data_IF_499647317416
#
_entry.id   IF_499647317416
#
_cell.length_a   1.000
_cell.length_b   1.000
_cell.length_c   1.000
_cell.angle_alpha   90.00
_cell.angle_beta   90.00
_cell.angle_gamma   90.00
#
_symmetry.space_group_name_H-M   'P 1'
#
loop_
_entity.id
_entity.type
_entity.pdbx_description
1 polymer ?
#
# COMPACT_ATOMS: atom_id res chain seq x y z
N UNK A 1 9.33 -2.03 -1.33
CA UNK A 1 10.05 -3.23 -1.22
C UNK A 1 12.10 -3.28 -1.01
N UNK A 2 12.45 -2.49 -1.39
CA UNK A 2 14.06 -2.69 -1.31
C UNK A 2 14.63 -2.48 0.32
N UNK A 3 13.90 -1.69 0.91
CA UNK A 3 14.18 -2.70 2.08
C UNK A 3 13.93 -3.54 2.91
N UNK A 4 13.15 -4.52 2.06
CA UNK A 4 12.76 -5.97 2.33
C UNK A 4 11.01 -5.59 3.05
N UNK A 5 10.71 -4.84 3.26
CA UNK A 5 9.00 -4.18 3.85
C UNK A 5 8.48 -4.85 2.86
N UNK A 6 7.74 -6.05 3.23
CA UNK A 6 6.46 -6.65 2.45
C UNK A 6 5.20 -6.97 2.94
N UNK A 7 4.82 -6.07 4.12
CA UNK A 7 3.47 -5.93 4.45
C UNK A 7 2.79 -5.42 3.74
N UNK A 8 3.06 -4.90 2.96
CA UNK A 8 2.07 -4.38 1.63
C UNK A 8 1.70 -5.50 0.67
N UNK A 9 2.35 -6.59 0.65
CA UNK A 9 2.12 -7.65 -0.35
C UNK A 9 1.14 -8.74 0.12
N UNK A 10 0.29 -9.13 -0.79
CA UNK A 10 -0.61 -10.16 -0.72
C UNK A 10 -0.02 -11.47 -0.07
N UNK A 11 0.10 -12.16 0.82
CA UNK A 11 1.17 -13.52 2.02
C UNK A 11 0.82 -14.79 0.53
N UNK A 12 -0.38 -14.61 0.17
CA UNK A 12 -0.50 -15.98 -0.90
C UNK A 12 0.11 -15.70 -2.39
N UNK A 13 0.84 -14.10 -3.04
CA UNK A 13 1.45 -14.26 -3.88
C UNK A 13 3.07 -14.24 -3.88
N UNK A 14 3.56 -13.89 -2.36
CA UNK A 14 4.64 -14.24 -2.44
C UNK A 14 5.01 -15.29 -2.61
N UNK A 15 4.23 -16.20 -2.29
CA UNK A 15 4.10 -17.87 -2.27
C UNK A 15 4.33 -18.28 -4.33
N UNK A 16 3.59 -17.28 -4.75
CA UNK A 16 3.73 -18.11 -6.27
C UNK A 16 5.19 -18.62 -7.12
N UNK A 17 4.84 -19.28 -7.87
CA UNK A 17 6.15 -19.87 -8.89
C UNK A 17 6.35 -18.65 -9.40
N UNK A 18 8.34 -18.82 -9.28
CA UNK A 18 9.14 -17.61 -10.05
C UNK A 18 8.63 -17.41 -11.78
N UNK A 19 8.19 -18.56 -12.15
CA UNK A 19 7.59 -18.45 -13.58
C UNK A 19 6.75 -17.41 -14.35
N UNK A 20 5.51 -17.78 -13.07
CA UNK A 20 4.37 -16.75 -13.26
C UNK A 20 4.30 -15.27 -12.98
N UNK A 21 5.65 -14.69 -11.99
CA UNK A 21 5.79 -13.49 -11.66
C UNK A 21 6.26 -12.76 -13.20
N UNK A 22 7.28 -13.92 -13.53
CA UNK A 22 8.01 -13.40 -14.89
C UNK A 22 7.20 -13.24 -15.92
N UNK A 23 5.97 -13.78 -16.26
CA UNK A 23 4.81 -14.07 -17.31
C UNK A 23 4.29 -12.73 -17.31
N UNK A 24 4.15 -12.71 -15.99
CA UNK A 24 3.09 -11.54 -15.11
C UNK A 24 3.89 -10.47 -15.50
N UNK A 25 4.88 -9.98 -15.15
CA UNK A 25 5.58 -9.00 -15.54
C UNK A 25 5.92 -8.14 -16.82
N UNK A 26 6.08 -9.55 -18.04
CA UNK A 26 5.90 -9.35 -19.31
C UNK A 26 4.19 -8.72 -19.91
N UNK A 27 3.64 -9.03 -18.89
CA UNK A 27 1.90 -8.63 -19.87
C UNK A 27 1.97 -7.37 -18.94
N UNK A 28 2.22 -6.69 -17.95
CA UNK A 28 2.32 -5.13 -17.56
C UNK A 28 2.28 -4.47 -18.33
N UNK A 29 2.96 -4.22 -19.52
CA UNK A 29 3.54 -3.19 -19.98
C UNK A 29 2.09 -3.34 -21.12
N UNK A 30 1.72 -4.35 -21.87
CA UNK A 30 0.59 -4.47 -22.66
C UNK A 30 -0.94 -4.33 -21.58
N UNK A 31 -0.92 -4.65 -20.79
CA UNK A 31 -1.96 -4.45 -19.64
C UNK A 31 -2.68 -3.05 -19.45
N UNK A 32 -1.19 -2.24 -19.10
CA UNK A 32 -1.23 -0.96 -18.41
C UNK A 32 -1.87 -0.01 -19.91
N UNK A 33 -1.40 -0.42 -21.31
CA UNK A 33 -2.18 0.57 -22.31
C UNK A 33 -3.39 0.27 -22.13
N UNK A 34 -4.00 -1.01 -22.20
CA UNK A 34 -5.00 -1.58 -22.65
C UNK A 34 -6.06 -1.34 -21.27
N UNK A 35 -5.41 -1.56 -20.31
CA UNK A 35 -6.37 -0.39 -19.12
C UNK A 35 -7.06 0.73 -19.18
N UNK A 36 -5.77 1.83 -19.45
CA UNK A 36 -5.97 3.16 -20.15
C UNK A 36 -6.85 3.64 -20.79
N UNK A 37 -7.18 3.27 -22.15
CA UNK A 37 -8.07 3.09 -23.33
C UNK A 37 -9.00 2.74 -22.65
N UNK A 38 -9.24 1.54 -21.77
CA UNK A 38 -10.42 1.07 -21.60
C UNK A 38 -10.54 2.79 -20.27
N UNK A 39 -10.19 3.05 -19.58
CA UNK A 39 -10.94 4.29 -18.90
C UNK A 39 -10.68 5.13 -19.53
N UNK A 40 -10.34 5.57 -20.51
CA UNK A 40 -10.55 6.77 -20.87
C UNK A 40 -12.06 6.42 -21.97
N UNK A 41 -12.48 5.66 -22.67
CA UNK A 41 -13.40 5.43 -23.62
C UNK A 41 -14.74 5.49 -22.33
N UNK A 42 -14.47 4.71 -20.72
CA UNK A 42 -15.75 4.87 -19.56
C UNK A 42 -15.31 6.23 -19.53
N UNK A 43 -14.46 7.08 -19.06
CA UNK A 43 -14.74 8.34 -18.66
C UNK A 43 -15.79 9.13 -19.64
N UNK A 44 -15.30 8.69 -21.04
CA UNK A 44 -16.00 9.56 -22.18
C UNK A 44 -17.46 9.16 -22.00
N UNK A 45 -17.86 8.06 -21.83
CA UNK A 45 -19.22 7.78 -21.91
C UNK A 45 -19.86 8.26 -20.58
N UNK A 46 -19.61 8.11 -19.09
CA UNK A 46 -20.10 9.13 -18.34
C UNK A 46 -20.07 10.53 -18.52
N UNK A 47 -19.17 10.82 -18.85
CA UNK A 47 -19.10 12.20 -19.48
C UNK A 47 -20.37 12.76 -20.09
N UNK A 48 -20.62 11.85 -21.69
CA UNK A 48 -21.37 12.28 -22.11
C UNK A 48 -22.83 11.90 -21.13
N UNK A 49 -22.71 11.10 -21.13
CA UNK A 49 -24.48 10.73 -19.73
C UNK A 49 -24.59 11.85 -19.11
N UNK A 50 -23.23 12.28 -18.49
CA UNK A 50 -23.55 13.65 -17.15
C UNK A 50 -23.44 14.71 -18.06
N UNK A 51 -23.30 15.34 -18.96
CA UNK A 51 -23.60 16.07 -19.55
C UNK A 51 -24.88 16.25 -20.47
N UNK A 52 -25.89 15.26 -20.30
CA UNK A 52 -26.95 14.65 -20.79
C UNK A 52 -28.14 15.17 -19.83
N UNK A 53 -27.72 14.50 -18.65
CA UNK A 53 -27.99 14.65 -17.07
C UNK A 53 -28.21 16.03 -16.87
N UNK A 54 -27.37 16.79 -16.93
CA UNK A 54 -27.06 18.40 -16.44
C UNK A 54 -28.03 19.32 -17.65
N UNK A 55 -27.73 18.70 -18.97
CA UNK A 55 -28.69 19.29 -19.99
C UNK A 55 -30.03 19.36 -19.46
N UNK A 56 -30.24 18.21 -19.04
CA UNK A 56 -32.11 17.71 -18.91
C UNK A 56 -32.51 18.15 -17.88
N UNK A 57 -31.86 18.41 -16.66
CA UNK A 57 -32.33 18.58 -15.18
C UNK A 57 -31.99 19.81 -14.63
N UNK A 58 -31.23 20.37 -15.14
CA UNK A 58 -30.31 21.80 -14.97
C UNK A 58 -30.80 23.19 -16.21
N UNK A 59 -30.45 22.35 -17.34
CA UNK A 59 -30.38 23.60 -18.46
C UNK A 59 -32.34 23.75 -19.29
N UNK A 60 -32.60 22.23 -19.02
CA UNK A 60 -34.18 22.96 -19.76
C UNK A 60 -34.78 23.43 -18.67
N UNK A 61 -34.68 23.00 -17.31
CA UNK A 61 -35.89 24.05 -16.37
C UNK A 61 -35.33 25.43 -16.35
N UNK A 62 -33.79 25.57 -16.44
CA UNK A 62 -33.77 27.12 -16.48
C UNK A 62 -34.05 27.98 -17.62
N UNK A 63 -34.48 27.24 -18.81
CA UNK A 63 -34.79 27.87 -20.22
C UNK A 63 -36.43 27.77 -20.14
N UNK A 64 -37.29 27.28 -18.65
CA UNK A 64 -38.67 27.90 -19.06
C UNK A 64 -39.29 26.98 -19.23
N UNK A 65 -39.04 25.79 -20.37
CA UNK A 65 -39.12 25.02 -21.43
C UNK A 65 -39.93 23.45 -20.50
N UNK A 66 -40.17 23.80 -19.50
CA UNK A 66 -40.48 22.25 -18.99
C UNK A 66 -41.69 23.04 -17.60
N UNK A 67 -42.42 22.21 -17.38
CA UNK A 67 -43.80 22.30 -16.69
C UNK A 67 -43.54 22.44 -15.18
N UNK A 68 -43.70 22.95 -14.14
CA UNK A 68 -43.74 22.38 -13.08
C UNK A 68 -43.94 21.34 -12.35
N UNK A 69 -44.31 20.15 -12.83
CA UNK A 69 -44.84 19.19 -12.41
C UNK A 69 -43.26 17.92 -12.79
N UNK A 70 -42.37 18.87 -13.30
CA UNK A 70 -40.86 18.38 -12.85
C UNK A 70 -40.41 18.20 -11.53
N UNK A 71 -40.44 19.14 -11.04
CA UNK A 71 -40.25 20.17 -9.89
C UNK A 71 -40.33 18.87 -8.54
N UNK A 72 -41.73 18.71 -8.83
CA UNK A 72 -42.89 17.71 -7.61
C UNK A 72 -42.30 16.63 -6.89
N UNK A 73 -40.90 15.30 -7.78
CA UNK A 73 -40.99 14.76 -7.01
C UNK A 73 -39.18 15.10 -6.29
N UNK A 74 -38.72 16.57 -6.77
CA UNK A 74 -37.97 17.02 -5.79
C UNK A 74 -38.07 17.81 -4.54
N UNK A 75 -39.07 18.33 -5.01
CA UNK A 75 -40.26 19.05 -3.55
C UNK A 75 -40.63 18.04 -2.40
N UNK A 76 -40.91 16.87 -3.16
CA UNK A 76 -41.64 15.74 -2.21
C UNK A 76 -40.40 15.30 -1.14
N UNK A 77 -39.10 14.64 -2.25
CA UNK A 77 -38.25 13.75 -1.46
C UNK A 77 -37.14 14.74 -0.29
N UNK A 78 -37.30 16.15 -0.36
CA UNK A 78 -36.55 17.05 0.23
C UNK A 78 -36.48 17.27 1.62
N UNK A 79 -37.83 17.00 1.78
CA UNK A 79 -38.77 17.30 3.41
C UNK A 79 -38.61 15.66 3.55
N UNK A 80 -38.58 14.26 3.00
CA UNK A 80 -38.11 12.87 3.07
C UNK A 80 -37.49 12.99 3.81
N UNK A 81 -36.07 13.87 3.32
CA UNK A 81 -34.77 13.34 3.43
C UNK A 81 -34.06 13.91 4.98
N UNK A 82 -34.72 15.61 5.29
CA UNK A 82 -34.79 16.10 6.21
C UNK A 82 -35.31 15.71 7.41
N UNK A 83 -36.47 15.24 7.53
CA UNK A 83 -36.87 13.73 8.77
C UNK A 83 -36.20 13.03 8.74
N UNK A 84 -35.69 12.10 8.15
CA UNK A 84 -34.58 11.03 8.09
C UNK A 84 -33.34 11.53 8.78
N UNK A 85 -32.76 12.34 8.24
CA UNK A 85 -31.34 13.17 8.77
C UNK A 85 -31.95 13.16 10.34
N UNK A 86 -33.14 14.30 10.27
CA UNK A 86 -33.23 14.35 12.22
C UNK A 86 -33.81 12.86 12.65
N UNK A 87 -34.32 11.94 12.45
CA UNK A 87 -34.50 11.05 13.06
C UNK A 87 -33.53 10.03 13.38
N UNK A 88 -32.22 10.59 12.47
CA UNK A 88 -30.87 9.92 12.78
C UNK A 88 -30.09 10.52 13.73
N UNK A 89 -30.33 11.57 13.80
CA UNK A 89 -29.40 12.86 15.28
C UNK A 89 -30.40 12.46 16.26
N UNK A 90 -31.77 12.22 16.07
CA UNK A 90 -32.31 12.34 17.62
C UNK A 90 -31.96 10.82 17.87
N UNK A 91 -31.76 9.26 17.51
CA UNK A 91 -31.31 8.48 17.62
C UNK A 91 -29.80 8.51 18.57
N UNK A 92 -28.84 8.81 18.06
CA UNK A 92 -27.61 9.03 17.90
C UNK A 92 -27.98 10.13 19.74
N UNK A 93 -28.62 11.07 19.95
CA UNK A 93 -29.13 11.86 20.70
C UNK A 93 -29.59 10.81 21.94
N UNK A 94 -30.36 10.14 21.72
CA UNK A 94 -31.22 9.64 22.62
C UNK A 94 -30.03 8.13 23.08
N UNK A 95 -28.78 7.39 22.59
CA UNK A 95 -28.01 6.38 22.31
C UNK A 95 -26.83 7.08 23.81
N UNK A 96 -26.69 8.24 23.25
CA UNK A 96 -25.79 9.12 24.05
C UNK A 96 -26.34 9.42 25.49
N UNK A 97 -27.03 10.13 25.48
CA UNK A 97 -27.87 10.63 26.79
C UNK A 97 -28.61 9.53 27.91
N UNK A 98 -29.22 8.43 26.86
CA UNK A 98 -30.08 7.39 27.90
C UNK A 98 -29.12 6.34 28.32
N UNK A 99 -28.29 5.39 27.35
CA UNK A 99 -27.78 4.48 27.12
C UNK A 99 -26.14 4.49 27.67
N UNK A 100 -25.51 5.54 27.55
CA UNK A 100 -23.67 5.41 27.67
C UNK A 100 -23.69 5.91 28.87
N UNK A 101 -22.88 4.88 29.76
CA UNK A 101 -22.46 4.91 30.77
C UNK A 101 -20.81 5.58 30.96
N UNK A 102 -21.04 6.93 31.52
CA UNK A 102 -19.95 7.44 31.67
C UNK A 102 -19.24 7.08 32.71
N UNK A 103 -18.16 6.32 32.53
CA UNK A 103 -17.73 5.05 33.38
C UNK A 103 -16.28 5.73 32.86
N UNK A 104 -15.63 6.10 34.08
CA UNK A 104 -13.83 6.37 33.83
C UNK A 104 -12.71 5.24 34.16
N UNK A 105 -12.82 4.98 32.91
CA UNK A 105 -11.84 3.48 32.67
C UNK A 105 -9.95 4.26 32.77
N UNK A 106 -9.69 3.73 33.77
CA UNK A 106 -7.87 3.73 33.74
C UNK A 106 -7.13 3.39 33.20
N UNK A 107 -6.42 3.98 32.24
CA UNK A 107 -5.45 3.24 31.37
C UNK A 107 -3.68 3.15 31.97
N UNK A 108 -2.87 2.52 31.71
CA UNK A 108 -1.61 2.39 31.94
C UNK A 108 -0.78 3.66 31.70
N UNK A 109 -1.48 5.11 30.91
CA UNK A 109 -0.92 6.30 30.44
C UNK A 109 -1.61 7.55 30.59
N UNK A 110 -1.97 7.49 31.54
CA UNK A 110 -3.28 8.84 31.68
C UNK A 110 -4.43 7.88 31.88
N UNK A 111 -5.43 8.90 32.64
CA UNK A 111 -6.81 9.18 32.86
C UNK A 111 -7.30 9.88 31.28
N UNK A 112 -7.83 8.90 31.14
CA UNK A 112 -8.88 9.33 29.51
C UNK A 112 -9.80 8.95 29.86
N UNK A 113 -10.96 9.62 30.31
CA UNK A 113 -12.50 9.27 30.12
C UNK A 113 -13.11 8.82 28.91
N UNK A 114 -12.89 7.45 28.85
CA UNK A 114 -13.47 6.70 27.43
C UNK A 114 -14.86 6.68 28.38
N UNK A 115 -15.46 6.79 27.69
CA UNK A 115 -17.08 6.47 27.88
C UNK A 115 -17.25 4.64 28.03
N UNK A 116 -16.98 3.78 28.70
CA UNK A 116 -17.18 2.62 28.54
C UNK A 116 -18.55 2.11 28.04
N UNK A 117 -18.00 0.78 27.03
CA UNK A 117 -19.69 0.40 26.01
C UNK A 117 -20.64 -0.47 26.96
N UNK A 118 -21.06 0.16 27.97
CA UNK A 118 -21.60 -0.83 29.00
C UNK A 118 -22.61 -0.10 29.25
N UNK A 119 -24.04 -0.74 29.24
CA UNK A 119 -25.29 -0.49 28.85
C UNK A 119 -26.26 -0.04 30.40
N UNK A 120 -26.70 1.03 30.37
CA UNK A 120 -27.47 1.00 32.15
C UNK A 120 -28.97 0.88 32.01
N UNK A 121 -29.21 0.66 30.47
CA UNK A 121 -31.17 0.03 30.70
C UNK A 121 -30.98 -0.84 29.23
N UNK A 122 -30.36 -2.11 29.56
CA UNK A 122 -30.65 -3.28 28.78
C UNK A 122 -31.94 -3.48 28.08
N UNK A 123 -32.98 -2.93 28.83
CA UNK A 123 -34.37 -3.47 28.37
C UNK A 123 -34.81 -1.94 27.69
N UNK A 124 -34.96 -0.89 27.98
CA UNK A 124 -35.23 -0.08 27.41
C UNK A 124 -34.97 -0.11 26.04
N UNK A 125 -33.17 -0.17 25.90
CA UNK A 125 -32.78 -0.28 24.23
C UNK A 125 -33.42 -1.39 23.63
N UNK A 126 -33.41 -2.74 23.97
CA UNK A 126 -34.20 -3.64 23.85
C UNK A 126 -35.82 -2.96 22.94
N UNK A 127 -36.25 -2.42 23.79
CA UNK A 127 -37.70 -1.98 22.84
C UNK A 127 -37.51 -0.31 22.56
N UNK A 128 -36.46 0.33 22.00
CA UNK A 128 -35.89 1.09 21.93
C UNK A 128 -35.78 0.64 19.88
N UNK A 129 -34.80 -0.72 19.99
CA UNK A 129 -34.19 -1.38 19.26
C UNK A 129 -34.96 -1.64 18.07
N UNK A 130 -35.83 -2.76 18.80
CA UNK A 130 -37.53 -3.09 18.33
C UNK A 130 -38.33 -2.20 17.15
N UNK A 131 -38.60 -1.02 18.43
CA UNK A 131 -39.12 0.39 17.32
C UNK A 131 -38.85 0.69 16.17
N UNK A 132 -36.87 1.00 16.58
CA UNK A 132 -36.57 1.31 15.41
C UNK A 132 -35.63 0.83 14.73
N UNK A 133 -35.95 -0.85 14.49
CA UNK A 133 -36.05 -1.46 13.60
C UNK A 133 -36.97 -0.88 12.37
N UNK A 134 -37.56 -0.93 11.67
CA UNK A 134 -38.31 -0.46 10.69
C UNK A 134 -38.00 0.61 10.28
N UNK A 135 -37.47 1.72 11.12
CA UNK A 135 -36.65 2.79 10.48
C UNK A 135 -35.40 2.58 9.65
N UNK A 136 -34.71 2.00 10.32
CA UNK A 136 -33.31 1.46 9.81
C UNK A 136 -33.55 0.41 8.83
N UNK A 137 -34.85 -0.40 8.48
CA UNK A 137 -34.90 -0.83 7.19
C UNK A 137 -34.51 -0.05 5.89
N UNK A 138 -35.61 1.58 6.27
CA UNK A 138 -35.82 2.13 4.82
C UNK A 138 -34.26 3.02 4.49
N UNK A 139 -33.76 3.29 5.78
CA UNK A 139 -32.39 3.76 6.13
C UNK A 139 -31.27 3.09 5.20
N UNK A 140 -31.44 1.97 5.37
CA UNK A 140 -30.91 0.90 5.48
C UNK A 140 -30.36 0.94 3.43
N UNK A 141 -32.00 0.47 2.73
CA UNK A 141 -31.92 0.81 1.43
C UNK A 141 -31.45 1.70 0.83
N UNK A 142 -31.70 2.95 1.59
CA UNK A 142 -30.93 4.25 1.30
C UNK A 142 -29.16 4.24 1.13
N UNK A 143 -28.90 3.68 2.17
CA UNK A 143 -27.35 3.23 2.61
C UNK A 143 -26.71 1.95 1.71
N UNK A 144 -27.35 1.03 1.19
CA UNK A 144 -27.44 0.27 0.07
C UNK A 144 -26.72 1.01 -0.98
N UNK A 145 -27.70 1.79 -1.85
CA UNK A 145 -28.09 2.34 -2.60
C UNK A 145 -25.87 3.06 -3.09
N UNK A 146 -26.56 3.86 -2.06
CA UNK A 146 -24.89 5.19 -1.35
C UNK A 146 -23.85 4.11 -1.20
N UNK A 147 -23.83 2.92 -0.92
CA UNK A 147 -22.45 2.27 -0.87
C UNK A 147 -22.09 1.38 -2.48
N UNK A 148 -23.51 1.01 -3.50
CA UNK A 148 -23.29 1.06 -4.64
C UNK A 148 -22.94 1.74 -5.48
N UNK A 149 -22.94 3.08 -5.40
CA UNK A 149 -22.94 4.47 -6.05
C UNK A 149 -21.40 4.53 -5.77
N UNK A 150 -21.38 4.47 -3.93
CA UNK A 150 -19.31 4.95 -4.19
C UNK A 150 -18.58 4.21 -4.59
N UNK A 151 -19.13 2.67 -4.21
CA UNK A 151 -18.19 1.87 -4.93
C UNK A 151 -18.11 1.94 -6.30
N UNK A 152 -18.96 1.96 -7.45
CA UNK A 152 -18.79 2.71 -8.51
C UNK A 152 -17.95 3.75 -8.89
N UNK A 153 -18.12 4.77 -8.31
CA UNK A 153 -17.44 5.70 -8.41
C UNK A 153 -15.54 5.56 -8.04
N UNK A 154 -15.47 4.86 -6.83
CA UNK A 154 -14.05 4.56 -6.33
C UNK A 154 -13.34 3.51 -7.28
N UNK A 155 -14.66 2.92 -7.83
CA UNK A 155 -14.07 1.31 -8.57
C UNK A 155 -13.92 2.49 -9.98
N UNK A 156 -14.29 3.57 -10.52
CA UNK A 156 -14.02 3.99 -11.73
C UNK A 156 -12.50 4.77 -11.94
N UNK A 157 -12.11 5.82 -10.25
CA UNK A 157 -11.16 6.51 -10.49
C UNK A 157 -9.90 4.94 -9.99
N UNK A 158 -10.14 4.25 -9.73
CA UNK A 158 -9.56 3.22 -9.34
C UNK A 158 -8.86 1.69 -10.36
N UNK A 159 -9.87 2.13 -11.78
CA UNK A 159 -9.65 1.76 -12.98
C UNK A 159 -8.46 2.10 -13.94
N UNK A 160 -8.59 3.33 -13.56
CA UNK A 160 -7.40 4.29 -14.74
C UNK A 160 -5.71 3.73 -14.16
N UNK A 161 -5.98 2.92 -12.72
CA UNK A 161 -4.35 3.20 -11.64
C UNK A 161 -4.45 1.62 -11.49
N UNK A 162 -3.12 1.03 -12.25
CA UNK A 162 -3.25 -0.42 -11.64
C UNK A 162 -2.48 -1.14 -10.71
N UNK A 163 -1.85 0.51 -9.67
CA UNK A 163 -1.68 0.24 -8.75
C UNK A 163 -2.00 0.22 -7.30
N UNK A 164 -3.44 -0.46 -8.07
CA UNK A 164 -4.84 -0.43 -6.54
C UNK A 164 -5.48 -1.33 -7.16
N UNK A 165 -5.68 -2.54 -6.45
CA UNK A 165 -6.72 -3.66 -6.86
C UNK A 165 -8.18 -2.76 -6.90
N UNK A 166 -8.73 -3.36 -7.68
CA UNK A 166 -10.42 -3.31 -7.48
C UNK A 166 -10.88 -4.20 -7.01
N UNK A 167 -10.50 -5.33 -6.57
CA UNK A 167 -11.15 -6.36 -6.11
C UNK A 167 -11.04 -6.11 -4.00
N UNK A 168 -12.00 -6.58 -3.87
CA UNK A 168 -11.45 -7.26 -2.21
C UNK A 168 -10.33 -7.85 -1.71
N UNK A 169 -9.40 -8.06 -0.66
CA UNK A 169 -8.30 -8.16 -0.25
C UNK A 169 -8.25 -10.23 -0.40
N UNK A 170 -9.34 -10.62 -0.62
CA UNK A 170 -9.64 -12.17 -1.19
C UNK A 170 -9.45 -12.38 -2.03
N UNK A 171 -10.05 -11.91 -2.68
CA UNK A 171 -9.90 -11.99 -4.85
C UNK A 171 -8.66 -11.48 -4.99
N UNK A 172 -7.59 -10.87 -4.70
CA UNK A 172 -6.68 -9.92 -4.93
C UNK A 172 -5.89 -10.86 -6.55
N UNK A 173 -5.56 -11.83 -6.19
CA UNK A 173 -5.09 -13.23 -7.27
C UNK A 173 -5.74 -13.09 -8.51
N UNK A 174 -7.33 -12.81 -8.59
CA UNK A 174 -7.79 -12.75 -9.78
C UNK A 174 -8.42 -11.23 -10.49
N UNK A 175 -7.86 -10.47 -10.00
CA UNK A 175 -6.95 -8.81 -10.24
C UNK A 175 -6.17 -9.11 -11.41
N UNK A 176 -5.93 -9.52 -12.59
CA UNK A 176 -4.84 -9.79 -13.61
C UNK A 176 -3.87 -8.65 -13.47
N UNK A 177 -4.63 -7.30 -13.64
CA UNK A 177 -4.28 -6.00 -13.67
C UNK A 177 -2.88 -5.89 -12.70
N UNK A 178 -3.41 -6.41 -11.52
CA UNK A 178 -2.61 -5.90 -9.96
C UNK A 178 -1.86 -7.08 -10.01
N UNK A 179 -2.06 -8.34 -10.70
CA UNK A 179 -0.54 -9.07 -10.44
C UNK A 179 0.11 -9.16 -11.42
N UNK A 180 -0.16 -8.64 -12.85
CA UNK A 180 0.85 -8.20 -13.04
C UNK A 180 1.52 -6.59 -12.95
N UNK A 181 1.22 -6.03 -12.13
CA UNK A 181 1.91 -5.05 -11.22
C UNK A 181 3.25 -5.27 -10.68
N UNK A 182 2.36 -6.20 -9.49
CA UNK A 182 2.80 -6.92 -8.84
C UNK A 182 4.50 -7.75 -9.49
N UNK A 183 3.92 -9.02 -10.33
CA UNK A 183 4.83 -9.05 -11.21
C UNK A 183 6.21 -8.27 -11.42
N UNK A 184 5.73 -7.00 -12.11
CA UNK A 184 6.71 -6.35 -12.78
C UNK A 184 7.82 -5.64 -11.57
N UNK A 185 7.08 -5.22 -10.49
CA UNK A 185 7.64 -4.88 -9.04
C UNK A 185 8.82 -5.58 -8.28
N UNK A 186 8.44 -7.27 -8.39
CA UNK A 186 8.91 -8.34 -7.48
C UNK A 186 10.21 -8.28 -8.57
N UNK A 187 10.32 -8.54 -10.11
CA UNK A 187 11.07 -8.70 -11.10
C UNK A 187 12.27 -7.34 -11.15
N UNK A 188 11.64 -6.23 -10.75
CA UNK A 188 12.47 -4.73 -10.90
C UNK A 188 13.42 -4.97 -9.87
N UNK A 189 12.67 -5.19 -8.49
CA UNK A 189 13.71 -5.28 -7.23
C UNK A 189 14.22 -6.24 -6.97
N UNK A 190 14.46 -7.82 -7.87
CA UNK A 190 15.25 -8.28 -8.12
C UNK A 190 16.67 -7.85 -8.69
N UNK A 191 16.06 -7.58 -10.31
CA UNK A 191 17.47 -6.89 -11.25
C UNK A 191 17.79 -5.76 -10.91
N UNK A 192 17.16 -4.99 -10.47
CA UNK A 192 17.56 -3.52 -10.20
C UNK A 192 17.79 -3.34 -8.97
N UNK A 193 19.06 -3.78 -8.22
CA UNK A 193 18.89 -3.10 -6.71
C UNK A 193 20.22 -2.11 -6.83
N UNK A 194 19.75 -0.98 -6.36
CA UNK A 194 20.87 0.25 -6.84
C UNK A 194 22.28 0.23 -5.68
N UNK A 195 21.51 -1.08 -4.39
CA UNK A 195 22.94 -0.50 -3.84
C UNK A 195 23.89 -1.67 -4.36
N UNK A 196 23.40 -2.99 -5.12
CA UNK A 196 24.67 -3.81 -5.58
C UNK A 196 25.02 -3.24 -7.39
N UNK A 197 24.08 -2.42 -7.76
CA UNK A 197 24.43 -1.75 -9.66
C UNK A 197 25.44 -0.89 -8.72
N UNK A 198 25.74 -0.12 -7.70
CA UNK A 198 26.25 0.61 -7.30
C UNK A 198 27.76 0.40 -6.45
N UNK A 199 27.42 -0.80 -5.77
CA UNK A 199 28.51 -1.75 -5.39
C UNK A 199 29.31 -1.87 -6.64
N UNK A 200 29.21 -2.92 -7.39
CA UNK A 200 29.67 -3.51 -8.73
C UNK A 200 30.56 -1.91 -9.49
N UNK A 201 29.86 -1.08 -9.49
CA UNK A 201 30.31 0.21 -10.08
C UNK A 201 31.75 0.37 -9.45
N UNK A 202 31.79 0.86 -8.43
CA UNK A 202 32.39 0.97 -7.25
C UNK A 202 33.88 -0.55 -7.49
N UNK A 203 33.42 -1.47 -7.68
CA UNK A 203 34.39 -2.65 -7.68
C UNK A 203 35.49 -2.68 -9.01
N UNK A 204 34.58 -2.30 -9.73
CA UNK A 204 34.77 -1.69 -11.45
C UNK A 204 35.93 -0.88 -11.65
N UNK A 205 35.72 0.27 -11.02
CA UNK A 205 36.26 1.55 -10.92
C UNK A 205 37.25 1.26 -10.35
N UNK A 206 37.58 0.52 -8.90
CA UNK A 206 38.61 0.33 -8.13
C UNK A 206 39.54 -0.52 -9.20
N UNK A 207 38.72 -1.58 -9.72
CA UNK A 207 39.68 -2.51 -10.77
C UNK A 207 40.33 -2.14 -11.59
N UNK A 208 39.90 -1.40 -12.22
CA UNK A 208 40.35 -0.29 -13.57
C UNK A 208 41.41 0.12 -12.98
N UNK A 209 41.35 1.20 -12.04
CA UNK A 209 42.13 1.96 -11.59
C UNK A 209 43.44 1.42 -10.82
N UNK A 210 43.05 0.30 -10.50
CA UNK A 210 44.58 -0.59 -10.01
C UNK A 210 44.84 -1.16 -11.32
N UNK A 211 44.32 -1.62 -12.52
CA UNK A 211 44.47 -1.93 -14.16
C UNK A 211 46.12 -1.16 -14.47
N UNK A 212 45.08 -0.17 -14.55
CA UNK A 212 45.43 1.34 -15.24
C UNK A 212 47.25 1.68 -14.55
N UNK A 213 46.83 1.26 -13.52
CA UNK A 213 48.04 2.24 -12.89
C UNK A 213 49.07 0.99 -12.53
N UNK A 214 48.42 -0.74 -12.84
CA UNK A 214 49.68 -1.62 -13.35
C UNK A 214 50.44 -1.16 -14.52
N UNK A 215 49.47 -0.99 -15.34
CA UNK A 215 50.04 -1.09 -16.77
C UNK A 215 51.18 0.03 -17.24
N UNK A 216 50.39 1.37 -16.42
CA UNK A 216 51.44 3.08 -16.34
C UNK A 216 52.94 2.66 -16.23
N UNK A 217 53.17 1.50 -14.78
CA UNK A 217 54.34 1.28 -13.58
C UNK A 217 54.91 0.52 -14.33
N UNK A 218 54.31 -0.41 -15.50
CA UNK A 218 55.39 -1.77 -16.39
C UNK A 218 56.18 -0.84 -17.37
N UNK A 219 57.56 -0.93 -17.01
CA UNK A 219 59.02 -1.18 -16.52
C UNK A 219 59.86 -0.27 -15.84
N UNK A 220 59.28 0.40 -14.35
CA UNK A 220 60.90 1.29 -14.14
C UNK A 220 60.78 1.10 -12.40
N UNK A 221 61.58 0.27 -11.75
CA UNK A 221 62.25 0.41 -10.89
C UNK A 221 62.28 -0.89 -9.62
N UNK A 222 62.85 -1.57 -9.36
CA UNK A 222 63.31 -2.70 -8.14
C UNK A 222 63.02 -1.97 -6.42
N UNK A 223 63.46 -0.51 -6.32
CA UNK A 223 63.01 -0.22 -5.87
C UNK A 223 61.64 0.23 -4.88
N UNK A 224 60.42 0.15 -5.72
CA UNK A 224 59.13 0.52 -5.90
C UNK A 224 58.53 -0.70 -5.29
N UNK A 225 58.77 -2.11 -4.83
CA UNK A 225 58.09 -2.96 -4.76
C UNK A 225 58.19 -2.92 -2.95
N UNK A 226 58.82 -2.36 -2.12
CA UNK A 226 59.34 -2.01 -0.90
C UNK A 226 57.95 -1.07 -0.11
N UNK A 227 57.71 0.22 -1.38
CA UNK A 227 56.77 1.29 -0.72
C UNK A 227 55.65 0.62 -0.61
N UNK A 228 55.39 -0.16 -1.84
CA UNK A 228 53.86 -0.69 -1.91
C UNK A 228 53.52 -1.93 -1.37
N UNK A 229 54.42 -2.58 -0.77
CA UNK A 229 54.10 -3.52 0.10
C UNK A 229 54.04 -3.08 1.24
N UNK A 230 54.52 -1.43 1.87
CA UNK A 230 53.79 -1.20 2.81
C UNK A 230 52.62 -0.50 3.01
N UNK A 231 52.94 0.33 1.70
CA UNK A 231 51.17 1.00 1.90
C UNK A 231 49.67 -0.38 1.90
N UNK A 232 49.98 -1.23 0.81
CA UNK A 232 49.54 -2.13 0.99
C UNK A 232 48.90 -2.73 2.87
N UNK A 233 50.01 -3.23 3.31
CA UNK A 233 50.10 -3.51 4.66
C UNK A 233 48.89 -2.46 5.62
N UNK A 234 49.68 -0.94 5.48
CA UNK A 234 49.02 -0.17 6.13
C UNK A 234 47.23 -0.40 5.54
N UNK A 235 46.56 0.00 4.74
CA UNK A 235 45.84 -0.21 4.07
C UNK A 235 44.64 -1.74 4.75
N UNK A 236 45.45 -2.78 5.01
CA UNK A 236 45.28 -4.18 4.98
C UNK A 236 44.80 -3.69 6.73
N UNK A 237 45.52 -3.27 7.57
CA UNK A 237 45.52 -2.84 8.93
C UNK A 237 43.96 -1.47 9.00
N UNK A 238 43.78 -0.72 8.10
CA UNK A 238 42.91 -0.01 8.53
C UNK A 238 41.42 -0.50 7.87
N UNK A 239 41.43 -1.38 7.09
CA UNK A 239 40.23 -1.88 6.81
C UNK A 239 39.82 -3.13 8.16
N UNK A 240 40.80 -3.48 8.70
CA UNK A 240 40.81 -4.29 10.07
C UNK A 240 40.02 -3.35 11.16
N UNK A 241 40.47 -2.18 11.26
CA UNK A 241 39.86 -1.50 12.08
C UNK A 241 38.50 -0.82 11.62
N UNK A 242 38.10 0.02 10.29
CA UNK A 242 36.64 -0.35 10.05
C UNK A 242 35.81 -1.26 10.61
N UNK A 243 36.48 -2.46 10.15
CA UNK A 243 34.90 -3.65 10.56
C UNK A 243 35.16 -3.93 11.75
N UNK A 244 35.98 -3.76 12.80
CA UNK A 244 35.95 -3.65 14.07
C UNK A 244 35.20 -2.93 14.51
N UNK A 245 35.34 -1.57 13.95
CA UNK A 245 34.54 -0.45 14.40
C UNK A 245 32.97 -0.21 14.17
N UNK A 246 32.48 -0.96 12.74
CA UNK A 246 31.21 -1.36 12.30
C UNK A 246 30.81 -2.22 13.28
N UNK A 247 31.61 -3.48 13.26
CA UNK A 247 30.82 -4.60 14.52
C UNK A 247 30.92 -4.33 15.96
N UNK A 248 31.44 -3.01 16.31
CA UNK A 248 31.08 -2.78 17.47
C UNK A 248 29.76 -1.80 17.54
N UNK A 249 29.83 -1.13 16.80
CA UNK A 249 28.59 -0.52 16.32
C UNK A 249 27.21 -0.77 16.16
N UNK A 250 27.33 -2.11 15.56
CA UNK A 250 25.99 -2.65 15.64
C UNK A 250 26.19 -4.19 15.91
N UNK A 251 25.60 -4.56 17.39
CA UNK A 251 25.43 -5.51 18.21
C UNK A 251 24.57 -6.37 17.21
N UNK A 252 23.77 -6.41 16.65
CA UNK A 252 23.06 -7.34 15.89
C UNK A 252 23.89 -7.75 14.43
N UNK A 253 24.75 -7.23 13.54
CA UNK A 253 25.46 -7.63 12.70
C UNK A 253 26.65 -8.36 13.37
N UNK A 254 27.04 -8.50 14.82
CA UNK A 254 28.16 -9.22 14.86
C UNK A 254 27.50 -10.10 15.57
N UNK A 255 26.18 -10.67 15.83
CA UNK A 255 25.92 -11.94 16.25
C UNK A 255 25.93 -12.81 14.68
N UNK A 256 25.30 -12.23 13.95
CA UNK A 256 25.17 -12.76 12.41
C UNK A 256 26.44 -13.19 12.04
N UNK A 257 27.28 -12.35 12.28
CA UNK A 257 28.87 -12.66 11.69
C UNK A 257 29.55 -13.84 12.22
N UNK A 258 29.44 -14.18 13.66
CA UNK A 258 29.70 -15.39 14.45
C UNK A 258 29.20 -16.49 14.36
N UNK A 259 27.76 -16.56 13.89
CA UNK A 259 26.94 -17.29 13.70
C UNK A 259 27.20 -17.96 11.86
N UNK A 260 27.52 -17.47 10.90
CA UNK A 260 27.67 -17.60 9.71
C UNK A 260 29.19 -17.79 9.88
N UNK A 261 30.07 -17.59 10.27
CA UNK A 261 31.58 -18.01 10.24
C UNK A 261 31.42 -19.50 11.45
N UNK A 262 30.31 -19.81 12.54
CA UNK A 262 30.63 -21.19 12.88
C UNK A 262 29.80 -21.71 12.15
N UNK A 263 29.05 -21.65 11.29
CA UNK A 263 28.09 -22.47 9.91
C UNK A 263 29.34 -22.86 8.82
N UNK A 264 30.21 -22.02 8.94
CA UNK A 264 31.19 -22.09 7.55
C UNK A 264 32.43 -22.81 7.80
N UNK A 265 32.58 -23.10 9.38
CA UNK A 265 33.76 -23.58 9.41
C UNK A 265 33.30 -25.49 9.58
N UNK A 266 32.28 -25.44 10.00
CA UNK A 266 31.42 -26.89 10.43
C UNK A 266 31.56 -27.53 8.85
N UNK A 267 30.92 -26.79 8.08
CA UNK A 267 30.61 -27.32 6.53
C UNK A 267 31.63 -27.85 6.08
N UNK A 268 32.61 -27.17 6.10
CA UNK A 268 34.38 -27.22 5.60
C UNK A 268 35.38 -28.51 6.08
N UNK A 269 34.59 -28.97 7.59
CA UNK A 269 35.08 -30.12 8.29
C UNK A 269 34.11 -31.09 7.92
N UNK A 270 33.26 -31.21 7.20
CA UNK A 270 31.89 -32.04 6.62
C UNK A 270 32.33 -32.56 5.61
N UNK A 271 32.97 -31.79 4.62
CA UNK A 271 33.67 -31.66 3.50
C UNK A 271 35.03 -32.46 3.46
N UNK A 272 35.80 -32.37 4.31
CA UNK A 272 37.29 -32.97 4.86
C UNK A 272 37.28 -34.52 5.49
N UNK A 273 36.09 -34.98 5.45
CA UNK A 273 35.48 -36.65 5.76
C UNK A 273 35.43 -37.75 4.60
#
# INVERSE_FOLDING_TARGET
MQRGDYTFLPLKLRKSLNDNLVASSLRYSGAQIVYLIWCYLLIIVMLWIACFMIAYIIILPLAGKVSFSFFEPVLVSVPLMMINFGFHKLQLFLTRKFFLQDMPVIRPKGIKTQKALALENLKMFNILSFFMFFFHVIIGFVSCLTRITAGLWIGLISLARIDKYMLPRVYEKQDKGYSAYIGMLIVEVHHRNPVASVFCNELLVSNREKGCANVLLAPVNDNQGNAESISQKHRRICRKWDKLVTLINNPSARRNFVEEKSECSIEQVEIAI
#
